data_IF_026087328619
#
_entry.id   IF_026087328619
#
_cell.length_a   1.000
_cell.length_b   1.000
_cell.length_c   1.000
_cell.angle_alpha   90.00
_cell.angle_beta   90.00
_cell.angle_gamma   90.00
#
_symmetry.space_group_name_H-M   'P 1'
#
loop_
_entity.id
_entity.type
_entity.pdbx_description
1 polymer ?
#
# COMPACT_ATOMS: atom_id res chain seq x y z
N UNK A 1 16.74 23.72 21.73
CA UNK A 1 15.90 23.21 20.93
C UNK A 1 16.48 22.46 20.03
N UNK A 2 16.42 20.95 19.95
CA UNK A 2 17.82 20.35 18.86
C UNK A 2 16.89 20.39 17.13
N UNK A 3 17.62 21.42 16.56
CA UNK A 3 17.03 21.13 14.97
C UNK A 3 16.40 19.47 15.17
N UNK A 4 15.01 19.05 14.99
CA UNK A 4 14.86 18.01 14.48
C UNK A 4 15.07 17.88 12.88
N UNK A 5 16.14 16.97 12.25
CA UNK A 5 17.03 16.27 11.40
C UNK A 5 15.68 15.97 10.64
N UNK A 6 14.95 16.71 9.24
CA UNK A 6 14.36 16.36 7.99
C UNK A 6 14.87 14.77 8.01
N UNK A 7 14.35 13.82 8.44
CA UNK A 7 14.53 12.01 8.08
C UNK A 7 13.84 11.98 6.22
N UNK A 8 14.70 11.87 5.65
CA UNK A 8 13.86 11.69 4.08
C UNK A 8 13.57 10.03 3.98
N UNK A 9 12.53 10.02 3.29
CA UNK A 9 12.28 8.59 3.23
C UNK A 9 13.05 8.00 2.30
N UNK A 10 13.53 6.43 2.26
CA UNK A 10 14.00 5.39 1.93
C UNK A 10 13.53 5.49 0.80
N UNK A 11 13.75 4.86 -0.69
CA UNK A 11 13.59 4.86 -1.93
C UNK A 11 12.17 3.25 -1.95
N UNK A 12 12.71 2.64 -1.05
CA UNK A 12 11.55 1.94 -0.55
C UNK A 12 9.85 2.55 -0.10
N UNK A 13 10.23 3.29 0.90
CA UNK A 13 9.20 3.86 1.79
C UNK A 13 8.31 4.91 0.29
N UNK A 14 9.19 5.34 -0.71
CA UNK A 14 8.76 5.68 -1.71
C UNK A 14 8.09 5.17 -2.22
N UNK A 15 8.60 4.02 -2.82
CA UNK A 15 7.56 2.92 -3.76
C UNK A 15 6.77 2.42 -3.16
N UNK A 16 6.57 2.27 -2.18
CA UNK A 16 5.54 1.65 -1.12
C UNK A 16 4.14 2.42 -1.17
N UNK A 17 4.66 3.91 -0.92
CA UNK A 17 3.68 5.21 -1.30
C UNK A 17 2.86 5.10 -2.85
N UNK A 18 3.82 4.97 -3.40
CA UNK A 18 3.08 4.66 -4.73
C UNK A 18 2.19 4.00 -4.92
N UNK A 19 2.54 2.65 -4.85
CA UNK A 19 2.15 0.88 -4.83
C UNK A 19 0.85 1.13 -3.77
N UNK A 20 0.76 1.68 -2.60
CA UNK A 20 -0.64 2.65 -1.77
C UNK A 20 -1.30 2.75 -2.97
N UNK A 21 -1.09 4.15 -3.04
CA UNK A 21 -1.77 5.21 -3.78
C UNK A 21 -2.28 4.34 -5.43
N UNK A 22 -1.80 3.64 -5.93
CA UNK A 22 -2.66 2.93 -7.15
C UNK A 22 -3.72 2.09 -6.59
N UNK A 23 -3.27 1.28 -5.89
CA UNK A 23 -4.47 0.16 -5.27
C UNK A 23 -5.45 0.99 -4.65
N UNK A 24 -5.15 2.12 -3.86
CA UNK A 24 -6.56 2.84 -3.56
C UNK A 24 -7.04 3.31 -4.38
N UNK A 25 -6.88 4.09 -5.64
CA UNK A 25 -7.51 4.20 -6.99
C UNK A 25 -8.33 3.42 -7.74
N UNK A 26 -7.53 1.89 -7.70
CA UNK A 26 -7.98 0.72 -8.74
C UNK A 26 -9.32 0.69 -7.54
N UNK A 27 -8.94 0.25 -6.32
CA UNK A 27 -10.02 -0.24 -5.35
C UNK A 27 -11.08 0.94 -5.13
N UNK A 28 -11.00 2.07 -5.64
CA UNK A 28 -11.89 3.58 -5.10
C UNK A 28 -12.85 2.87 -6.46
N UNK A 29 -12.49 2.51 -7.50
CA UNK A 29 -12.93 2.15 -9.05
C UNK A 29 -14.07 1.20 -9.31
N UNK A 30 -13.23 0.12 -8.65
CA UNK A 30 -14.03 -1.17 -8.01
C UNK A 30 -15.17 -1.11 -7.12
N UNK A 31 -15.17 -0.59 -6.47
CA UNK A 31 -16.24 0.25 -5.48
C UNK A 31 -16.07 -0.45 -3.93
N UNK A 32 -14.82 -0.68 -3.17
CA UNK A 32 -14.25 -0.90 -2.09
C UNK A 32 -14.44 -0.04 -0.99
N UNK A 33 -15.03 -0.36 0.01
CA UNK A 33 -15.71 0.35 1.21
C UNK A 33 -14.51 1.29 1.60
N UNK A 34 -15.18 2.72 1.56
CA UNK A 34 -14.54 3.88 2.44
C UNK A 34 -13.65 3.50 3.23
N UNK A 35 -14.74 2.72 4.42
CA UNK A 35 -14.07 2.16 5.73
C UNK A 35 -12.87 1.70 5.64
N UNK A 36 -12.40 1.06 4.76
CA UNK A 36 -10.90 0.60 3.87
C UNK A 36 -10.08 1.02 3.65
N UNK A 37 -10.71 2.11 2.86
CA UNK A 37 -9.98 3.19 1.94
C UNK A 37 -9.49 4.27 2.55
N UNK A 38 -10.46 5.00 3.47
CA UNK A 38 -9.87 5.88 3.89
C UNK A 38 -8.45 6.17 5.11
N UNK A 39 -8.87 5.20 6.04
CA UNK A 39 -7.26 4.89 6.83
C UNK A 39 -6.40 4.26 5.87
N UNK A 40 -6.36 4.05 4.82
CA UNK A 40 -5.04 3.70 4.17
C UNK A 40 -4.32 4.93 3.26
N UNK A 41 -5.65 5.71 2.95
CA UNK A 41 -5.39 6.96 1.98
C UNK A 41 -4.67 8.13 3.30
N UNK A 42 -4.70 8.23 4.72
CA UNK A 42 -3.95 9.04 5.93
C UNK A 42 -2.69 8.42 6.00
N UNK A 43 -2.30 7.27 5.90
CA UNK A 43 -1.08 6.86 5.47
C UNK A 43 0.12 7.31 4.36
N UNK A 44 -0.70 7.71 3.51
CA UNK A 44 -0.47 8.32 2.12
C UNK A 44 0.37 9.85 2.70
N UNK A 45 -0.48 10.59 3.85
CA UNK A 45 0.19 12.18 4.30
C UNK A 45 1.17 11.58 5.67
N UNK A 46 1.13 10.75 6.17
CA UNK A 46 1.92 10.77 7.64
C UNK A 46 3.12 9.95 7.20
N UNK A 47 4.07 10.07 8.10
CA UNK A 47 5.25 8.93 8.24
C UNK A 47 4.81 7.38 8.67
N UNK A 48 4.34 6.64 8.09
CA UNK A 48 3.96 5.69 8.54
C UNK A 48 4.76 4.37 8.29
N UNK A 49 5.50 3.47 8.96
CA UNK A 49 6.13 2.52 8.80
C UNK A 49 5.74 1.82 7.15
N UNK A 50 6.81 0.68 7.07
CA UNK A 50 7.04 -0.24 6.22
C UNK A 50 5.95 -1.47 6.38
N UNK A 51 5.84 -1.79 7.66
CA UNK A 51 4.79 -3.06 8.30
C UNK A 51 3.17 -1.72 7.77
N UNK A 52 3.11 -0.91 8.32
CA UNK A 52 1.87 -0.10 7.92
C UNK A 52 1.21 -0.30 6.45
N UNK A 53 2.65 0.04 5.65
CA UNK A 53 1.94 0.13 4.24
C UNK A 53 1.72 -1.17 3.60
N UNK A 54 2.56 -2.36 4.28
CA UNK A 54 1.95 -4.16 3.75
C UNK A 54 0.65 -3.84 4.38
N UNK A 55 0.59 -3.93 5.80
CA UNK A 55 -0.60 -4.49 6.03
C UNK A 55 -2.13 -3.65 5.26
N UNK A 56 -2.06 -2.52 5.47
CA UNK A 56 -3.00 -1.56 4.53
C UNK A 56 -3.53 -2.20 3.10
N UNK A 57 -2.16 -2.57 2.36
CA UNK A 57 -2.16 -3.43 1.08
C UNK A 57 -2.79 -3.97 1.07
N UNK A 58 -2.30 -5.71 2.06
CA UNK A 58 -3.15 -7.16 2.42
C UNK A 58 -4.58 -6.60 2.49
N UNK A 59 -4.74 -5.79 3.76
CA UNK A 59 -6.51 -5.49 4.12
C UNK A 59 -7.22 -5.02 2.82
N UNK A 60 -6.57 -4.08 1.80
CA UNK A 60 -7.39 -3.68 0.94
C UNK A 60 -7.74 -4.77 -0.19
N UNK A 61 -6.56 -5.81 -0.79
CA UNK A 61 -6.67 -6.99 -1.41
C UNK A 61 -7.25 -8.15 -1.04
N UNK A 62 -7.59 -7.87 0.16
CA UNK A 62 -8.73 -9.26 0.65
C UNK A 62 -9.68 -8.67 0.49
N UNK A 63 -10.10 -7.35 -0.21
CA UNK A 63 -11.54 -7.21 -0.20
C UNK A 63 -11.92 -8.14 -1.44
N UNK A 64 -13.05 -8.50 -1.37
CA UNK A 64 -14.13 -9.47 -2.51
C UNK A 64 -14.15 -8.50 -3.50
N UNK A 65 -14.03 -6.91 -3.99
CA UNK A 65 -14.23 -6.35 -4.73
C UNK A 65 -12.76 -6.48 -5.62
N UNK A 66 -11.84 -6.56 -5.05
CA UNK A 66 -10.29 -6.45 -5.24
C UNK A 66 -9.67 -8.00 -5.88
N UNK A 67 -11.00 -9.37 -6.30
CA UNK A 67 -10.78 -10.58 -6.67
C UNK A 67 -10.26 -10.39 -7.84
N UNK A 68 -8.73 -11.23 -7.94
CA UNK A 68 -8.43 -11.22 -9.67
C UNK A 68 -7.83 -9.59 -10.22
N UNK A 69 -7.56 -8.63 -9.29
CA UNK A 69 -7.13 -7.71 -9.18
C UNK A 69 -5.58 -7.93 -9.17
N UNK A 70 -4.39 -7.62 -10.08
CA UNK A 70 -2.96 -7.92 -10.35
C UNK A 70 -2.58 -6.54 -11.20
N UNK A 71 -1.54 -6.48 -10.66
CA UNK A 71 -0.41 -5.57 -11.21
C UNK A 71 -0.31 -6.13 -12.80
N UNK A 72 0.62 -5.17 -13.99
CA UNK A 72 1.12 -5.55 -14.37
C UNK A 72 2.01 -6.87 -14.68
N UNK A 73 2.19 -7.49 -15.06
CA UNK A 73 3.16 -8.74 -14.35
C UNK A 73 4.56 -8.57 -14.79
N UNK A 74 5.56 -8.98 -13.83
CA UNK A 74 6.94 -8.63 -13.60
C UNK A 74 7.40 -7.09 -13.88
N UNK A 75 6.42 -6.07 -13.17
CA UNK A 75 6.58 -4.84 -12.50
C UNK A 75 6.95 -5.00 -11.33
N UNK A 76 7.89 -4.08 -10.67
CA UNK A 76 8.01 -4.25 -9.35
C UNK A 76 6.99 -4.48 -8.12
N UNK A 77 5.33 -4.06 -8.56
CA UNK A 77 4.23 -3.73 -8.01
C UNK A 77 4.06 -5.48 -7.74
N UNK A 78 3.99 -6.03 -9.45
CA UNK A 78 3.69 -7.84 -9.12
C UNK A 78 4.02 -8.32 -8.23
N UNK A 79 6.02 -8.49 -8.30
CA UNK A 79 6.75 -8.61 -7.39
C UNK A 79 6.45 -8.53 -5.80
N UNK A 80 6.34 -7.54 -5.33
CA UNK A 80 5.69 -6.89 -3.70
C UNK A 80 4.08 -8.05 -3.45
N UNK A 81 3.70 -7.63 -4.98
CA UNK A 81 2.32 -8.12 -4.54
C UNK A 81 2.18 -9.96 -4.29
N UNK A 82 3.17 -10.42 -5.26
CA UNK A 82 3.47 -11.97 -4.68
C UNK A 82 4.30 -12.42 -3.52
N UNK A 83 4.90 -11.75 -3.18
CA UNK A 83 5.22 -11.71 -1.40
C UNK A 83 4.57 -11.34 -0.39
N UNK A 84 3.20 -10.73 -1.04
CA UNK A 84 2.39 -10.41 -0.13
C UNK A 84 1.23 -11.76 0.03
N UNK A 85 1.15 -12.10 -0.85
CA UNK A 85 0.57 -13.08 -1.14
C UNK A 85 0.53 -14.49 -0.58
N UNK A 86 1.98 -14.51 -0.18
CA UNK A 86 2.42 -15.62 0.62
C UNK A 86 2.66 -15.67 2.06
N UNK A 87 1.50 -16.81 2.99
CA UNK A 87 1.74 -16.03 4.44
C UNK A 87 2.77 -16.09 4.91
N UNK A 88 3.19 -15.58 6.20
CA UNK A 88 4.36 -15.77 7.12
C UNK A 88 4.41 -16.75 7.21
N UNK A 89 5.36 -17.77 7.05
CA UNK A 89 5.18 -19.09 7.40
C UNK A 89 5.63 -19.09 8.59
#
# INVERSE_FOLDING_TARGET
MGKRKTVWPTDREIRLRFILFAVIDAASVEGVPAELLLPAHKLLRDSPTEAQFVEALRAILAADQMHGFRFPVGSEADDLMQTLVRPAG
#
